data_IF_598984259487
#
_entry.id   IF_598984259487
#
_cell.length_a   1.000
_cell.length_b   1.000
_cell.length_c   1.000
_cell.angle_alpha   90.00
_cell.angle_beta   90.00
_cell.angle_gamma   90.00
#
_symmetry.space_group_name_H-M   'P 1'
#
loop_
_entity.id
_entity.type
_entity.pdbx_description
1 polymer ?
#
# COMPACT_ATOMS: atom_id res chain seq x y z
N UNK A 1 24.72 3.97 10.64
CA UNK A 1 23.77 3.39 9.06
C UNK A 1 23.76 4.96 9.21
N UNK A 2 24.15 4.85 7.65
CA UNK A 2 24.06 6.36 7.03
C UNK A 2 22.59 7.31 7.01
N UNK A 3 22.54 8.31 7.91
CA UNK A 3 21.35 9.04 8.74
C UNK A 3 20.34 9.12 6.82
N UNK A 4 20.02 9.02 5.66
CA UNK A 4 19.67 9.22 4.54
C UNK A 4 18.99 7.81 4.21
N UNK A 5 19.36 6.57 4.76
CA UNK A 5 18.66 5.36 4.30
C UNK A 5 17.65 5.47 5.23
N UNK A 6 16.16 5.04 4.12
CA UNK A 6 14.99 5.15 4.87
C UNK A 6 14.45 3.86 4.42
N UNK A 7 14.96 2.93 3.47
CA UNK A 7 14.38 1.64 3.01
C UNK A 7 15.59 0.57 2.82
N UNK A 8 15.84 -0.33 3.26
CA UNK A 8 16.71 -1.51 3.21
C UNK A 8 15.73 -3.02 3.32
N UNK A 9 16.28 -3.51 2.43
CA UNK A 9 15.73 -4.99 1.67
C UNK A 9 17.37 -5.78 1.60
N UNK A 10 17.28 -6.47 2.51
CA UNK A 10 18.40 -7.76 2.70
C UNK A 10 17.61 -9.45 2.23
N UNK A 11 18.62 -9.67 0.75
CA UNK A 11 18.09 -11.14 0.40
C UNK A 11 16.61 -11.59 0.27
N UNK A 12 15.67 -10.66 0.29
CA UNK A 12 14.34 -10.62 0.60
C UNK A 12 13.83 -11.63 -0.49
N UNK A 13 13.24 -12.57 0.12
CA UNK A 13 12.33 -13.38 -1.33
C UNK A 13 11.25 -13.99 -0.89
N UNK A 14 10.30 -14.42 -1.49
CA UNK A 14 8.89 -14.54 -1.20
C UNK A 14 8.81 -16.09 -2.21
N UNK A 15 8.01 -17.21 -1.05
CA UNK A 15 7.96 -18.13 -1.66
C UNK A 15 6.29 -18.39 -1.33
N UNK A 16 5.10 -19.07 -2.45
CA UNK A 16 4.00 -19.49 -1.76
C UNK A 16 3.78 -20.97 -1.91
N UNK A 17 3.47 -21.69 -0.81
CA UNK A 17 3.21 -23.43 -1.29
C UNK A 17 2.48 -23.28 -2.12
N UNK A 18 2.63 -24.30 -3.48
CA UNK A 18 1.47 -24.86 -4.82
C UNK A 18 0.95 -26.23 -4.55
N UNK A 19 0.06 -26.06 -3.65
CA UNK A 19 -1.06 -27.08 -3.92
C UNK A 19 -2.42 -27.08 -4.98
N UNK A 20 -1.84 -28.44 -5.73
CA UNK A 20 -3.35 -28.30 -6.49
C UNK A 20 -4.56 -28.74 -6.60
N UNK A 21 -4.67 -29.43 -5.61
CA UNK A 21 -5.77 -30.21 -4.73
C UNK A 21 -6.09 -29.74 -3.61
N UNK A 22 -7.57 -30.13 -3.19
CA UNK A 22 -8.13 -30.07 -2.11
C UNK A 22 -7.28 -31.22 -1.06
N UNK A 23 -7.41 -31.89 -1.95
CA UNK A 23 -7.06 -33.33 -1.61
C UNK A 23 -5.32 -33.23 -0.52
N UNK A 24 -4.34 -32.40 -1.93
CA UNK A 24 -3.15 -32.44 -1.62
C UNK A 24 -2.72 -31.41 -0.13
N UNK A 25 -4.31 -30.54 0.16
CA UNK A 25 -3.65 -30.14 1.36
C UNK A 25 -4.06 -30.32 2.68
N UNK A 26 -5.15 -31.49 2.48
CA UNK A 26 -5.53 -32.64 3.37
C UNK A 26 -4.59 -33.56 3.46
N UNK A 27 -3.96 -33.73 3.03
CA UNK A 27 -3.17 -34.92 2.83
C UNK A 27 -1.70 -34.11 3.13
N UNK A 28 -1.08 -33.13 3.18
CA UNK A 28 -0.28 -32.40 3.59
C UNK A 28 -0.17 -31.92 4.67
N UNK A 29 -1.36 -31.34 5.40
CA UNK A 29 -1.55 -31.44 6.44
C UNK A 29 -1.60 -32.59 8.03
N UNK A 30 -2.07 -33.68 7.73
CA UNK A 30 -1.43 -35.10 7.92
C UNK A 30 -0.28 -35.79 8.14
N UNK A 31 0.43 -35.26 6.71
CA UNK A 31 1.79 -35.89 6.35
C UNK A 31 2.76 -35.01 5.82
N UNK A 32 3.52 -34.34 6.78
CA UNK A 32 3.86 -33.34 5.90
C UNK A 32 5.40 -33.38 5.38
N UNK A 33 5.95 -34.92 6.01
CA UNK A 33 7.35 -35.13 5.64
C UNK A 33 6.93 -36.16 4.04
N UNK A 34 5.68 -36.52 3.52
CA UNK A 34 5.31 -36.78 2.35
C UNK A 34 5.59 -36.81 0.97
N UNK A 35 4.67 -35.60 1.17
CA UNK A 35 4.48 -34.75 -0.08
C UNK A 35 5.43 -33.81 -0.34
N UNK A 36 6.27 -33.67 -1.48
CA UNK A 36 7.25 -32.63 -1.92
C UNK A 36 6.78 -31.63 -2.22
N UNK A 37 6.35 -30.23 -1.12
CA UNK A 37 5.72 -29.28 -1.26
C UNK A 37 6.02 -28.42 -2.03
N UNK A 38 5.06 -28.58 -3.87
CA UNK A 38 6.00 -27.38 -4.81
C UNK A 38 5.76 -26.22 -4.25
N UNK A 39 6.74 -25.86 -4.72
CA UNK A 39 6.89 -24.21 -4.17
C UNK A 39 7.18 -22.75 -5.38
N UNK A 40 6.45 -21.95 -5.41
CA UNK A 40 6.13 -20.88 -6.33
C UNK A 40 6.83 -20.10 -6.49
N UNK A 41 7.80 -19.55 -6.79
CA UNK A 41 9.32 -18.49 -6.01
C UNK A 41 8.40 -17.23 -6.73
N UNK A 42 7.59 -16.50 -5.94
CA UNK A 42 7.05 -14.93 -6.21
C UNK A 42 8.00 -13.89 -6.01
N UNK A 43 9.22 -13.89 -5.58
CA UNK A 43 9.82 -13.12 -5.81
C UNK A 43 11.17 -13.36 -5.23
N UNK A 44 12.09 -13.58 -6.18
CA UNK A 44 13.97 -14.17 -6.30
C UNK A 44 14.61 -13.30 -5.21
N UNK A 45 15.64 -14.08 -4.41
CA UNK A 45 16.00 -13.04 -3.42
C UNK A 45 16.70 -11.72 -3.85
N UNK A 46 16.67 -10.84 -3.59
CA UNK A 46 16.71 -9.75 -4.04
C UNK A 46 17.36 -8.42 -3.13
N UNK A 47 17.97 -7.67 -3.22
CA UNK A 47 18.40 -6.42 -1.68
C UNK A 47 18.74 -5.21 -2.82
N UNK A 48 17.78 -4.27 -1.72
CA UNK A 48 17.56 -2.84 -2.65
C UNK A 48 17.55 -2.19 -0.77
N UNK A 49 18.44 -0.71 -1.38
CA UNK A 49 18.46 0.33 -0.80
C UNK A 49 17.34 1.83 -1.49
N UNK A 50 16.88 2.48 -0.57
CA UNK A 50 16.29 3.66 -0.89
C UNK A 50 16.73 4.67 0.56
N UNK A 51 16.67 5.75 -0.76
CA UNK A 51 17.03 7.27 0.15
C UNK A 51 15.84 7.98 0.68
N UNK A 52 16.33 8.44 1.58
CA UNK A 52 14.63 9.77 1.78
C UNK A 52 14.87 11.12 0.71
N UNK A 53 13.83 11.22 0.08
CA UNK A 53 13.29 11.69 -1.24
C UNK A 53 13.55 11.36 -2.29
N UNK A 54 14.34 9.82 -2.30
CA UNK A 54 14.39 9.55 -3.67
C UNK A 54 13.13 8.57 -4.14
N UNK A 55 12.82 8.48 -5.31
CA UNK A 55 11.90 7.71 -6.38
C UNK A 55 12.48 6.89 -6.79
N UNK A 56 11.95 5.69 -6.90
CA UNK A 56 12.43 4.47 -7.31
C UNK A 56 11.13 4.34 -7.88
N UNK A 57 11.45 3.79 -9.39
CA UNK A 57 10.51 3.06 -10.33
C UNK A 57 10.99 1.55 -10.11
N UNK A 58 9.86 0.93 -10.09
CA UNK A 58 10.06 -1.11 -10.20
C UNK A 58 9.16 -1.56 -11.33
N UNK A 59 10.23 -1.48 -12.44
CA UNK A 59 9.55 -1.84 -13.88
C UNK A 59 9.68 -3.75 -13.83
N UNK A 60 8.62 -4.33 -15.09
CA UNK A 60 8.56 -5.65 -15.59
C UNK A 60 7.23 -6.02 -15.94
N UNK A 61 6.96 -7.24 -16.34
CA UNK A 61 6.30 -7.65 -16.89
C UNK A 61 4.65 -8.05 -15.79
N UNK A 62 3.56 -8.19 -16.23
CA UNK A 62 2.74 -9.00 -15.30
C UNK A 62 3.32 -10.35 -14.86
N UNK A 63 3.25 -10.93 -13.28
CA UNK A 63 3.40 -11.90 -12.82
C UNK A 63 4.78 -11.76 -12.52
N UNK A 64 5.91 -10.31 -12.50
CA UNK A 64 6.98 -10.85 -11.76
C UNK A 64 7.45 -10.45 -10.61
N UNK A 65 6.13 -10.53 -9.66
CA UNK A 65 6.53 -10.39 -8.68
C UNK A 65 6.69 -8.71 -7.62
N UNK A 66 6.04 -8.03 -8.56
CA UNK A 66 6.20 -6.57 -7.98
C UNK A 66 5.43 -5.83 -7.25
N UNK A 67 3.73 -6.57 -6.79
CA UNK A 67 3.07 -6.41 -6.36
C UNK A 67 3.10 -6.76 -5.04
N UNK A 68 3.64 -8.57 -4.89
CA UNK A 68 4.24 -9.22 -3.74
C UNK A 68 5.31 -8.22 -3.25
N UNK A 69 5.88 -7.40 -3.98
CA UNK A 69 7.57 -6.62 -3.18
C UNK A 69 6.71 -5.80 -2.66
N UNK A 70 5.77 -4.93 -3.14
CA UNK A 70 5.55 -3.43 -2.43
C UNK A 70 4.77 -4.01 -1.06
N UNK A 71 4.02 -5.57 -1.42
CA UNK A 71 2.96 -5.76 0.03
C UNK A 71 3.96 -6.11 1.19
N UNK A 72 5.21 -7.25 0.76
CA UNK A 72 6.13 -6.94 1.61
C UNK A 72 6.76 -5.81 2.27
N UNK A 73 7.35 -4.60 1.32
CA UNK A 73 7.35 -3.48 1.88
C UNK A 73 6.52 -2.74 2.74
N UNK A 74 4.97 -2.64 1.96
CA UNK A 74 4.21 -2.15 3.28
C UNK A 74 3.87 -3.23 4.74
N UNK A 75 4.52 -3.77 4.89
CA UNK A 75 4.33 -5.46 5.86
C UNK A 75 2.69 -5.95 5.85
N UNK A 76 1.79 -6.13 5.24
CA UNK A 76 1.17 -6.51 4.45
C UNK A 76 1.21 -8.17 3.84
N UNK A 77 2.11 -8.68 4.07
CA UNK A 77 3.17 -9.64 3.25
C UNK A 77 4.19 -10.19 4.22
N UNK A 78 4.42 -11.07 4.72
CA UNK A 78 5.72 -11.74 5.40
C UNK A 78 7.13 -12.11 4.22
N UNK A 79 8.02 -11.90 4.19
CA UNK A 79 9.08 -12.81 3.38
C UNK A 79 9.41 -13.71 3.91
N UNK A 80 9.45 -14.49 3.23
CA UNK A 80 10.19 -15.99 3.36
C UNK A 80 11.85 -16.45 3.88
N UNK A 81 12.34 -15.14 3.47
CA UNK A 81 13.44 -15.23 3.52
C UNK A 81 14.13 -13.37 3.73
N UNK A 82 15.35 -13.50 3.96
CA UNK A 82 15.43 -11.82 4.44
C UNK A 82 14.88 -10.88 5.06
N UNK A 83 15.04 -9.97 5.43
CA UNK A 83 14.65 -8.84 5.77
C UNK A 83 14.34 -7.39 5.33
N UNK A 84 13.03 -7.09 6.17
CA UNK A 84 12.80 -5.64 5.42
C UNK A 84 13.19 -4.44 7.05
N UNK A 85 13.71 -3.80 6.88
CA UNK A 85 13.73 -2.43 7.59
C UNK A 85 13.44 -1.18 6.90
N UNK A 86 12.50 -0.35 7.46
CA UNK A 86 12.04 0.95 6.91
C UNK A 86 11.97 2.11 7.90
N UNK A 87 12.19 3.20 8.07
CA UNK A 87 12.72 4.52 9.20
C UNK A 87 11.16 5.29 8.44
N UNK A 88 10.64 4.84 9.03
CA UNK A 88 9.31 6.08 8.93
C UNK A 88 7.89 5.23 8.43
N UNK A 89 6.97 6.30 8.72
CA UNK A 89 5.45 6.18 8.10
C UNK A 89 5.39 5.51 6.55
N UNK A 90 5.07 3.94 6.17
CA UNK A 90 4.41 3.58 5.02
C UNK A 90 3.47 4.13 4.99
N UNK A 91 2.41 4.54 3.23
CA UNK A 91 1.54 4.20 2.85
C UNK A 91 1.94 3.98 1.62
N UNK A 92 0.03 2.81 1.80
CA UNK A 92 0.15 1.67 -0.04
C UNK A 92 -1.27 2.15 0.06
N UNK A 93 -0.60 2.80 -1.57
CA UNK A 93 -2.23 2.97 -2.57
C UNK A 93 -2.61 1.65 -3.01
N UNK A 94 -1.98 0.51 -2.67
CA UNK A 94 -2.03 -1.14 -3.37
C UNK A 94 -3.70 -1.42 -2.83
N UNK A 95 -3.88 -0.77 -1.30
CA UNK A 95 -5.14 -1.40 -0.62
C UNK A 95 -6.15 -0.56 -0.36
N UNK A 96 -6.33 0.52 -1.21
CA UNK A 96 -6.86 1.67 -0.96
C UNK A 96 -8.65 1.06 -0.72
N UNK A 97 -8.50 1.79 0.55
CA UNK A 97 -10.00 1.13 1.31
C UNK A 97 -10.35 -0.30 2.30
N UNK A 98 -9.22 -0.93 2.21
CA UNK A 98 -8.86 -2.31 2.93
C UNK A 98 -9.63 -2.15 4.20
N UNK A 99 -8.91 -0.83 5.11
CA UNK A 99 -8.95 -0.25 6.72
C UNK A 99 -10.23 0.44 6.70
N UNK A 100 -11.08 0.82 5.71
CA UNK A 100 -12.63 1.15 5.34
C UNK A 100 -13.50 0.22 5.99
N UNK A 101 -14.08 1.16 7.31
CA UNK A 101 -15.33 -0.10 8.16
C UNK A 101 -16.62 0.88 7.55
N UNK A 102 -17.34 0.43 6.71
CA UNK A 102 -18.56 0.69 6.45
C UNK A 102 -19.72 1.36 6.85
N UNK A 103 -19.55 0.62 8.56
CA UNK A 103 -20.61 1.36 9.31
C UNK A 103 -20.06 2.38 10.27
N UNK A 104 -19.04 2.44 10.22
CA UNK A 104 -18.27 4.50 10.58
C UNK A 104 -18.42 5.64 9.69
N UNK A 105 -18.45 6.35 10.12
CA UNK A 105 -18.58 8.10 9.34
C UNK A 105 -17.23 7.88 8.85
N UNK A 106 -17.22 8.71 7.04
CA UNK A 106 -15.75 9.38 6.57
C UNK A 106 -14.98 9.71 7.66
N UNK A 107 -15.46 10.52 8.56
CA UNK A 107 -14.37 11.41 9.56
C UNK A 107 -13.81 10.12 10.47
N UNK A 108 -14.31 9.18 11.13
CA UNK A 108 -14.10 8.15 12.09
C UNK A 108 -12.95 7.51 11.23
N UNK A 109 -13.37 6.89 9.88
CA UNK A 109 -12.55 6.29 9.13
C UNK A 109 -11.29 7.02 8.80
N UNK A 110 -11.16 8.41 8.54
CA UNK A 110 -9.81 8.93 8.62
C UNK A 110 -8.80 8.80 10.33
N UNK A 111 -9.75 9.05 11.30
CA UNK A 111 -8.70 8.86 12.48
C UNK A 111 -8.33 7.12 12.49
N UNK A 112 -9.42 6.43 12.11
CA UNK A 112 -8.77 5.22 11.87
C UNK A 112 -7.39 5.13 11.01
N UNK A 113 -7.51 5.50 10.02
CA UNK A 113 -6.34 5.49 8.62
C UNK A 113 -5.13 5.67 9.92
N UNK A 114 -5.16 6.74 10.14
CA UNK A 114 -4.14 7.49 11.05
C UNK A 114 -3.51 7.00 12.34
N UNK A 115 -4.66 6.35 13.09
CA UNK A 115 -3.99 5.39 14.25
C UNK A 115 -3.47 4.11 13.76
N UNK A 116 -3.70 3.35 12.37
CA UNK A 116 -3.15 2.27 12.00
C UNK A 116 -1.86 2.48 11.43
N UNK A 117 -1.45 4.06 11.23
CA UNK A 117 -0.14 4.43 10.81
C UNK A 117 0.85 5.08 12.10
N UNK A 118 0.05 5.04 13.07
CA UNK A 118 1.04 5.48 14.79
C UNK A 118 0.77 6.93 14.43
N UNK A 119 -0.26 8.10 14.19
CA UNK A 119 -0.48 9.40 14.05
C UNK A 119 -0.95 9.77 15.26
N UNK A 120 -0.86 10.43 16.15
CA UNK A 120 -1.46 10.99 17.54
C UNK A 120 -2.65 11.64 16.68
N UNK A 121 -3.73 11.76 17.80
CA UNK A 121 -5.00 12.81 17.23
C UNK A 121 -4.98 13.84 17.10
N UNK A 122 -3.83 14.62 17.44
CA UNK A 122 -3.61 16.22 17.05
C UNK A 122 -2.76 16.18 16.00
N UNK A 123 -1.95 15.37 15.28
CA UNK A 123 -1.51 15.02 14.03
C UNK A 123 -2.50 14.78 13.19
N UNK A 124 -3.83 14.07 13.54
CA UNK A 124 -4.72 13.81 12.63
C UNK A 124 -5.52 15.07 12.05
N UNK A 125 -5.78 15.66 13.53
CA UNK A 125 -6.58 16.63 13.58
C UNK A 125 -6.44 18.02 12.90
N UNK A 126 -4.44 17.96 12.76
CA UNK A 126 -4.21 19.03 12.35
C UNK A 126 -4.16 19.06 10.28
N UNK A 127 -4.29 17.55 9.68
CA UNK A 127 -4.56 17.34 8.89
C UNK A 127 -5.94 16.87 8.12
N UNK A 128 -7.05 17.23 9.06
CA UNK A 128 -8.46 16.25 8.59
C UNK A 128 -9.14 17.41 7.63
N UNK A 129 -8.76 18.61 7.98
CA UNK A 129 -9.23 19.74 7.28
C UNK A 129 -9.09 19.53 5.39
N UNK A 130 -7.74 19.45 5.31
CA UNK A 130 -7.32 19.12 3.99
C UNK A 130 -7.75 17.70 3.15
N UNK A 131 -7.81 16.74 4.38
CA UNK A 131 -7.88 15.66 4.04
C UNK A 131 -9.75 15.57 3.25
N UNK A 132 -10.59 16.42 3.88
CA UNK A 132 -12.24 16.42 3.72
C UNK A 132 -12.22 16.76 2.40
N UNK A 133 -11.32 18.89 2.76
CA UNK A 133 -11.35 19.29 1.39
C UNK A 133 -10.83 18.62 0.25
N UNK A 134 -9.52 17.97 0.08
CA UNK A 134 -9.74 17.08 -1.19
C UNK A 134 -10.34 15.98 -1.45
N UNK A 135 -10.83 15.50 -0.89
CA UNK A 135 -11.67 14.15 -1.06
C UNK A 135 -13.29 14.87 -1.98
N UNK A 136 -13.12 16.24 -2.02
CA UNK A 136 -15.23 16.52 -2.26
C UNK A 136 -16.39 15.45 -1.38
N UNK A 137 -15.93 14.73 -0.11
CA UNK A 137 -17.41 14.66 -0.18
C UNK A 137 -18.46 15.52 0.61
N UNK A 138 -17.73 16.67 0.80
CA UNK A 138 -18.28 17.79 1.72
C UNK A 138 -19.00 16.99 2.77
N UNK A 139 -20.47 17.19 2.65
CA UNK A 139 -21.79 17.29 4.18
C UNK A 139 -21.70 15.49 3.94
N UNK A 140 -21.18 14.66 3.57
CA UNK A 140 -21.90 13.18 3.56
C UNK A 140 -20.10 12.82 4.74
N UNK A 141 -19.44 13.79 4.92
CA UNK A 141 -18.15 13.08 5.93
C UNK A 141 -18.61 12.75 7.15
N UNK A 142 -19.50 13.06 7.79
CA UNK A 142 -20.20 12.82 9.20
C UNK A 142 -21.34 12.04 8.68
N UNK A 143 -21.67 11.01 7.84
CA UNK A 143 -22.33 10.25 7.37
C UNK A 143 -21.73 8.67 7.34
N UNK A 144 -22.67 7.28 8.05
CA UNK A 144 -21.55 6.29 7.57
C UNK A 144 -21.58 6.27 6.46
N UNK A 145 -19.82 5.36 5.73
CA UNK A 145 -19.47 4.97 4.60
C UNK A 145 -20.22 3.67 3.86
N UNK A 146 -21.24 3.26 4.98
CA UNK A 146 -21.98 2.74 4.28
C UNK A 146 -23.08 2.88 2.85
N UNK A 147 -22.90 4.45 3.11
CA UNK A 147 -23.93 4.87 2.05
C UNK A 147 -23.33 5.93 0.86
N UNK A 148 -21.86 5.61 1.01
CA UNK A 148 -21.23 6.43 -0.14
C UNK A 148 -21.36 5.68 -1.07
N UNK A 149 -21.16 6.14 -2.29
CA UNK A 149 -20.60 5.52 -3.85
C UNK A 149 -19.22 4.93 -3.62
N UNK A 150 -19.44 4.02 -4.85
CA UNK A 150 -17.91 3.54 -4.79
C UNK A 150 -17.04 4.74 -4.73
N UNK A 151 -17.54 5.41 -5.83
CA UNK A 151 -16.27 7.07 -6.27
C UNK A 151 -15.92 8.09 -4.85
N UNK A 152 -17.20 7.57 -3.66
CA UNK A 152 -17.00 8.48 -2.83
C UNK A 152 -15.46 7.89 -1.77
N UNK A 153 -16.27 6.18 -1.45
CA UNK A 153 -15.40 5.51 -0.79
C UNK A 153 -13.88 5.72 -1.56
N UNK A 154 -13.55 5.65 -2.48
CA UNK A 154 -12.03 5.67 -2.95
C UNK A 154 -11.58 7.60 -3.26
N UNK A 155 -12.22 8.44 -3.04
CA UNK A 155 -11.88 9.61 -2.95
C UNK A 155 -11.52 9.81 -1.34
N UNK A 156 -12.32 9.03 -0.78
CA UNK A 156 -12.14 9.02 0.54
C UNK A 156 -10.62 8.17 1.05
N UNK A 157 -11.02 7.24 0.47
CA UNK A 157 -9.67 6.14 0.97
C UNK A 157 -7.95 6.83 0.05
N UNK A 158 -8.43 7.48 -1.03
CA UNK A 158 -7.32 7.91 -1.41
C UNK A 158 -6.59 9.43 -0.71
N UNK A 159 -7.36 10.07 -0.46
CA UNK A 159 -7.55 11.67 0.28
C UNK A 159 -6.69 11.26 1.75
N UNK A 160 -6.91 10.32 2.29
CA UNK A 160 -6.34 10.15 3.54
C UNK A 160 -5.21 9.37 3.72
N UNK A 161 -5.14 8.54 2.28
CA UNK A 161 -4.00 8.05 1.97
C UNK A 161 -2.59 9.03 1.86
N UNK A 162 -2.74 10.24 0.82
CA UNK A 162 -1.59 10.79 0.56
C UNK A 162 -1.51 12.14 1.59
N UNK A 163 -2.59 12.46 2.42
CA UNK A 163 -2.48 13.76 3.07
C UNK A 163 -2.49 13.70 4.29
N UNK A 164 -2.42 12.28 4.99
CA UNK A 164 -2.02 11.88 6.52
C UNK A 164 0.05 11.60 6.25
N UNK A 165 0.30 12.12 7.30
CA UNK A 165 1.78 12.50 6.89
C UNK A 165 2.22 11.16 7.01
N UNK A 166 2.97 10.68 5.77
CA UNK A 166 4.19 10.12 5.24
C UNK A 166 5.14 9.90 5.41
N UNK A 167 6.28 9.04 5.10
CA UNK A 167 7.27 9.17 4.87
C UNK A 167 7.62 8.67 3.58
N UNK A 168 7.02 7.08 3.67
CA UNK A 168 7.55 6.12 2.41
C UNK A 168 5.95 6.19 1.38
N UNK A 169 5.69 6.92 -0.01
CA UNK A 169 4.55 6.21 -0.21
C UNK A 169 4.90 5.68 -1.67
N UNK A 170 4.28 3.80 -1.29
CA UNK A 170 3.72 3.21 -2.01
C UNK A 170 2.60 2.97 -3.39
N UNK A 171 3.13 2.97 -4.58
CA UNK A 171 2.19 3.42 -5.57
C UNK A 171 2.03 2.45 -6.90
N UNK A 172 1.19 1.61 -6.70
CA UNK A 172 0.69 0.26 -7.80
C UNK A 172 0.19 1.43 -9.31
N UNK A 173 0.50 0.80 -10.51
CA UNK A 173 0.41 1.33 -11.73
C UNK A 173 -1.46 2.06 -11.70
N UNK A 174 -2.41 0.86 -10.83
CA UNK A 174 -4.14 1.42 -11.77
C UNK A 174 -4.22 2.33 -10.46
N UNK A 175 -4.22 3.83 -11.23
CA UNK A 175 -4.89 5.12 -11.04
C UNK A 175 -6.34 4.99 -11.38
N UNK A 176 -7.24 4.01 -11.20
CA UNK A 176 -8.44 4.46 -11.59
C UNK A 176 -9.23 4.71 -10.06
N UNK A 177 -9.23 5.88 -9.79
CA UNK A 177 -9.57 6.33 -8.42
C UNK A 177 -10.39 7.54 -8.47
N UNK A 178 -12.01 6.88 -8.66
CA UNK A 178 -13.72 7.88 -8.84
C UNK A 178 -13.13 8.36 -10.53
N UNK A 179 -13.91 9.65 -10.66
CA UNK A 179 -14.00 10.35 -11.65
C UNK A 179 -12.51 10.75 -12.37
N UNK A 180 -13.05 11.27 -13.59
CA UNK A 180 -11.81 11.42 -14.66
C UNK A 180 -11.46 12.99 -14.20
N UNK A 181 -12.28 13.50 -13.48
CA UNK A 181 -11.57 15.51 -12.61
C UNK A 181 -11.19 14.72 -11.74
N UNK A 182 -11.30 13.91 -10.96
CA UNK A 182 -10.47 13.72 -9.56
C UNK A 182 -9.57 13.10 -9.57
N UNK A 183 -9.42 11.93 -10.80
CA UNK A 183 -7.97 11.13 -11.39
C UNK A 183 -7.18 11.99 -11.44
N UNK A 184 -7.46 13.33 -12.29
CA UNK A 184 -6.44 14.46 -12.89
C UNK A 184 -6.20 15.35 -11.83
N UNK A 185 -6.87 15.90 -10.70
CA UNK A 185 -6.66 16.32 -9.41
C UNK A 185 -5.63 14.79 -8.43
N UNK A 186 -5.70 14.05 -8.19
CA UNK A 186 -4.95 13.01 -7.64
C UNK A 186 -3.38 12.93 -8.53
N UNK A 187 -3.48 13.26 -10.23
CA UNK A 187 -2.49 13.17 -10.66
C UNK A 187 -1.36 14.05 -10.75
N UNK A 188 -2.24 15.12 -10.37
CA UNK A 188 -1.51 16.97 -10.66
C UNK A 188 -0.71 16.59 -8.72
N UNK A 189 -1.67 16.51 -7.62
CA UNK A 189 -0.82 16.02 -6.49
C UNK A 189 0.10 14.92 -6.54
N UNK A 190 0.27 14.05 -7.08
CA UNK A 190 1.33 13.27 -7.23
C UNK A 190 2.03 13.76 -7.53
N UNK A 191 2.44 14.29 -8.90
CA UNK A 191 3.91 14.91 -9.43
C UNK A 191 4.15 15.86 -8.56
N UNK A 192 3.75 16.58 -7.81
CA UNK A 192 4.41 17.53 -6.62
C UNK A 192 5.00 16.42 -5.89
N UNK A 193 4.24 15.61 -5.04
CA UNK A 193 4.83 14.91 -4.28
C UNK A 193 5.88 13.75 -4.42
N UNK A 194 5.86 13.21 -5.48
CA UNK A 194 7.05 12.26 -5.93
C UNK A 194 8.15 12.98 -6.08
N UNK A 195 8.44 14.96 -5.89
CA UNK A 195 9.62 15.71 -6.23
C UNK A 195 10.11 15.82 -4.91
N UNK A 196 9.29 15.72 -3.99
CA UNK A 196 9.81 16.13 -2.27
C UNK A 196 9.75 15.08 -1.71
N UNK A 197 9.20 13.65 -1.81
CA UNK A 197 9.54 12.66 -1.29
C UNK A 197 9.90 11.60 -1.54
N UNK A 198 9.83 10.47 -0.52
CA UNK A 198 10.57 9.05 -0.78
C UNK A 198 9.10 8.23 -1.67
N UNK A 199 9.43 8.30 -2.88
CA UNK A 199 8.32 7.51 -3.54
C UNK A 199 8.58 5.98 -4.16
N UNK A 200 8.02 4.84 -4.19
CA UNK A 200 8.15 3.66 -4.38
C UNK A 200 7.09 3.56 -5.49
N UNK A 201 7.29 3.51 -6.83
CA UNK A 201 6.50 3.58 -7.93
C UNK A 201 6.17 1.88 -9.25
N UNK A 202 5.24 1.04 -8.93
CA UNK A 202 5.51 0.13 -9.54
C UNK A 202 4.65 0.46 -11.18
N UNK A 203 5.43 -0.24 -12.14
CA UNK A 203 4.09 0.10 -13.96
C UNK A 203 4.95 -1.14 -14.22
N UNK A 204 3.79 -1.64 -15.02
CA UNK A 204 4.55 -2.59 -16.50
C UNK A 204 4.35 -1.28 -17.96
N UNK A 205 4.85 -0.95 -17.98
CA UNK A 205 4.96 0.10 -19.35
C UNK A 205 6.42 0.79 -19.14
N UNK A 206 6.93 0.29 -19.89
CA UNK A 206 8.35 0.65 -20.18
C UNK A 206 8.72 1.72 -21.45
N UNK A 207 7.49 2.33 -21.95
CA UNK A 207 7.35 3.73 -22.52
C UNK A 207 6.91 5.11 -21.90
#
# INVERSE_FOLDING_TARGET
MSSDLILMLENVSKEYPCSSTRREMFCNLLFPYRFKNRRYTAVHPLSLQVRRGECLGIMGVNGSGKSTLLQMIAGTVHPTSGQIWADGKIASLLELGSWINATETGRENIYTAGCIRGLTKKQIDEQLAEIIEFSEIGEFIDQPVSTYSTGMVMRLAFSACIKLETDILLLDEVFAVGDARFAQKCIAFLRGYIRSRTVLLVSHDVN
#
